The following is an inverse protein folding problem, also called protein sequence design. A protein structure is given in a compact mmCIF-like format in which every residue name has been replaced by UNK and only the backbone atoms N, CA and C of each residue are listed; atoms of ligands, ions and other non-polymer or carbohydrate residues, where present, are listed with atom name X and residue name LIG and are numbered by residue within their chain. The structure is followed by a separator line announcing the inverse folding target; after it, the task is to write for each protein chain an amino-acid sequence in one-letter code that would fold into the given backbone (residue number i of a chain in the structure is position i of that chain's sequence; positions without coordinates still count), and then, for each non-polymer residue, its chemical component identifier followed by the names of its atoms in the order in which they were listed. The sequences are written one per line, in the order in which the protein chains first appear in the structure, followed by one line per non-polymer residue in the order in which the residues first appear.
data_IF_936631836760
#
_entry.id   IF_936631836760
#
_cell.length_a   1.000
_cell.length_b   1.000
_cell.length_c   1.000
_cell.angle_alpha   90.00
_cell.angle_beta   90.00
_cell.angle_gamma   90.00
#
_symmetry.space_group_name_H-M   'P 1'
#
loop_
_entity.id
_entity.type
_entity.pdbx_description
1 polymer ?
#
# COMPACT_ATOMS: atom_id res chain seq x y z
N UNK A 1 -10.94 12.30 8.57
CA UNK A 1 -10.73 11.72 6.86
C UNK A 1 -9.49 12.61 6.46
N UNK A 2 -8.99 11.11 5.99
CA UNK A 2 -7.79 11.98 4.57
C UNK A 2 -8.34 12.34 3.49
N UNK A 3 -7.79 12.95 2.92
CA UNK A 3 -8.29 13.75 1.10
C UNK A 3 -7.19 13.54 0.20
N UNK A 4 -7.34 12.99 -0.39
CA UNK A 4 -6.48 13.57 -2.05
C UNK A 4 -6.94 14.87 -2.60
N UNK A 5 -6.10 15.82 -3.40
CA UNK A 5 -6.74 17.02 -3.90
C UNK A 5 -5.64 17.19 -4.76
N UNK A 6 -6.31 17.29 -6.07
CA UNK A 6 -5.44 17.47 -7.04
C UNK A 6 -4.65 19.22 -6.80
N UNK A 7 -3.16 18.96 -7.03
CA UNK A 7 -2.58 20.33 -6.86
C UNK A 7 -2.80 21.10 -8.19
N UNK A 8 -3.21 20.67 -9.42
CA UNK A 8 -3.52 21.61 -9.96
C UNK A 8 -4.69 22.95 -10.26
N UNK A 9 -5.76 22.27 -9.24
CA UNK A 9 -7.54 22.38 -9.53
C UNK A 9 -7.57 22.97 -8.23
N UNK A 10 -7.16 21.81 -7.25
CA UNK A 10 -7.43 22.37 -5.54
C UNK A 10 -8.56 21.26 -5.62
N UNK A 11 -8.90 20.45 -6.21
CA UNK A 11 -10.24 19.68 -6.20
C UNK A 11 -9.80 18.72 -5.34
N UNK A 12 -10.64 17.94 -4.32
CA UNK A 12 -10.68 16.83 -3.70
C UNK A 12 -11.08 15.80 -4.63
N UNK A 13 -10.40 14.92 -5.16
CA UNK A 13 -11.35 13.87 -5.84
C UNK A 13 -11.01 12.37 -4.72
N UNK A 14 -10.43 11.92 -3.95
CA UNK A 14 -10.61 10.86 -3.07
C UNK A 14 -10.73 11.37 -1.53
N UNK A 15 -11.68 10.63 -0.63
CA UNK A 15 -11.48 10.55 1.17
C UNK A 15 -11.18 9.89 1.77
N UNK A 16 -10.88 9.16 2.99
CA UNK A 16 -10.50 8.17 2.91
C UNK A 16 -10.54 8.37 4.84
N UNK A 17 -11.38 7.01 5.49
CA UNK A 17 -11.33 7.41 6.57
C UNK A 17 -10.05 7.38 7.56
N UNK A 18 -9.47 8.19 8.87
CA UNK A 18 -8.55 8.08 10.03
C UNK A 18 -9.04 6.66 10.70
N UNK A 19 -7.92 6.00 10.71
CA UNK A 19 -8.01 4.75 11.75
C UNK A 19 -8.41 5.21 13.26
N UNK A 20 -8.83 4.96 13.59
CA UNK A 20 -8.89 4.96 15.18
C UNK A 20 -8.36 4.29 15.86
N UNK A 21 -7.65 4.38 17.22
CA UNK A 21 -6.71 3.57 18.13
C UNK A 21 -6.84 2.50 18.39
N UNK A 22 -8.28 1.79 18.65
CA UNK A 22 -8.53 0.18 18.19
C UNK A 22 -7.99 -0.40 16.67
N UNK A 23 -8.52 -0.29 16.07
CA UNK A 23 -7.81 -0.65 14.33
C UNK A 23 -6.49 -0.26 14.37
N UNK A 24 -5.30 0.94 15.03
CA UNK A 24 -4.57 0.76 14.75
C UNK A 24 -3.47 -0.24 15.47
N UNK A 25 -4.57 -0.57 17.35
CA UNK A 25 -3.50 -1.97 17.08
C UNK A 25 -3.93 -3.22 16.93
N UNK A 26 -5.00 -3.20 16.21
CA UNK A 26 -5.47 -4.16 15.38
C UNK A 26 -4.33 -4.37 14.31
N UNK A 27 -3.95 -3.39 13.78
CA UNK A 27 -3.10 -3.57 12.82
C UNK A 27 -1.55 -4.14 13.07
N UNK A 28 -1.33 -3.75 14.21
CA UNK A 28 -0.01 -3.81 14.98
C UNK A 28 -0.02 -5.35 15.53
N UNK A 29 -1.04 -6.12 15.97
CA UNK A 29 -1.18 -7.20 16.32
C UNK A 29 -1.01 -8.25 15.10
N UNK A 30 -1.88 -8.06 13.62
CA UNK A 30 -1.77 -8.43 12.84
C UNK A 30 -0.14 -8.95 12.52
N UNK A 31 0.72 -7.21 12.10
CA UNK A 31 1.65 -7.50 12.06
C UNK A 31 2.39 -8.32 12.74
N UNK A 32 2.61 -8.30 13.62
CA UNK A 32 3.36 -9.30 14.78
C UNK A 32 2.91 -10.68 14.26
N UNK A 33 2.16 -11.12 14.18
CA UNK A 33 1.63 -12.28 13.53
C UNK A 33 1.81 -13.22 12.56
N UNK A 34 1.56 -11.63 11.43
CA UNK A 34 2.54 -12.11 10.36
C UNK A 34 3.98 -12.19 10.18
N UNK A 35 4.68 -11.38 10.89
CA UNK A 35 6.32 -11.27 11.27
C UNK A 35 6.66 -13.18 11.51
N UNK A 36 5.93 -13.32 12.30
CA UNK A 36 6.50 -14.42 12.86
C UNK A 36 6.20 -15.38 11.89
N UNK A 37 5.41 -15.49 11.06
CA UNK A 37 5.42 -16.74 9.58
C UNK A 37 6.42 -16.20 8.65
N UNK A 38 6.48 -15.17 8.43
CA UNK A 38 7.14 -14.28 7.52
C UNK A 38 8.51 -14.64 7.57
N UNK A 39 8.98 -14.27 8.80
CA UNK A 39 10.54 -14.97 8.97
C UNK A 39 10.79 -16.04 8.81
N UNK A 40 9.94 -17.40 8.80
CA UNK A 40 10.34 -18.62 8.38
C UNK A 40 10.09 -18.68 6.97
N UNK A 41 10.02 -18.23 5.86
CA UNK A 41 9.84 -18.32 4.63
C UNK A 41 11.15 -18.15 4.11
N UNK A 42 11.31 -18.89 3.00
CA UNK A 42 12.61 -18.96 2.27
C UNK A 42 12.86 -17.76 1.28
N UNK A 43 14.50 -17.39 1.27
CA UNK A 43 14.82 -16.43 0.27
C UNK A 43 14.26 -16.82 -1.27
N UNK A 44 13.66 -18.38 -1.44
CA UNK A 44 12.85 -18.31 -2.95
C UNK A 44 11.58 -18.08 -2.79
N UNK A 45 10.73 -18.20 -1.89
CA UNK A 45 10.05 -17.51 -1.29
C UNK A 45 9.76 -16.01 -1.45
N UNK A 46 10.17 -15.64 -0.77
CA UNK A 46 10.69 -13.48 -0.70
C UNK A 46 10.89 -13.18 -2.52
N UNK A 47 11.66 -13.73 -2.93
CA UNK A 47 12.38 -13.57 -4.69
C UNK A 47 11.00 -13.60 -5.38
N UNK A 48 10.14 -14.90 -5.52
CA UNK A 48 8.84 -15.23 -5.81
C UNK A 48 8.03 -13.76 -6.07
N UNK A 49 7.69 -13.21 -4.43
CA UNK A 49 7.05 -12.33 -4.13
C UNK A 49 7.44 -10.59 -4.93
N UNK A 50 8.72 -10.57 -5.08
CA UNK A 50 9.36 -9.41 -5.18
C UNK A 50 9.55 -10.08 -6.94
N UNK A 51 9.36 -10.54 -7.55
CA UNK A 51 9.36 -10.34 -9.34
C UNK A 51 7.68 -10.17 -9.43
N UNK A 52 7.23 -10.84 -8.61
CA UNK A 52 5.92 -11.00 -9.08
C UNK A 52 5.15 -9.29 -8.93
N UNK A 53 5.61 -8.40 -7.68
CA UNK A 53 5.38 -7.10 -7.50
C UNK A 53 5.97 -6.49 -8.73
N UNK A 54 7.18 -6.75 -9.08
CA UNK A 54 7.75 -6.04 -10.31
C UNK A 54 7.14 -6.06 -11.40
N UNK A 55 6.77 -6.74 -11.47
CA UNK A 55 5.83 -7.68 -13.10
C UNK A 55 4.44 -6.76 -12.94
N UNK A 56 3.74 -6.59 -11.70
CA UNK A 56 2.51 -5.73 -11.51
C UNK A 56 2.80 -4.41 -11.42
N UNK A 57 3.77 -4.16 -10.92
CA UNK A 57 4.20 -2.34 -11.34
C UNK A 57 4.55 -1.71 -12.27
N UNK A 58 5.72 -2.26 -13.50
CA UNK A 58 5.21 -2.62 -14.60
C UNK A 58 4.04 -2.82 -15.69
N UNK A 59 3.05 -3.60 -15.08
CA UNK A 59 1.74 -3.34 -15.79
C UNK A 59 1.07 -2.82 -15.67
N UNK A 60 0.84 -1.96 -14.03
CA UNK A 60 0.16 -0.45 -13.78
C UNK A 60 1.03 0.77 -14.15
N UNK A 61 2.38 0.98 -14.66
CA UNK A 61 3.11 1.68 -14.94
C UNK A 61 2.15 3.52 -14.89
N UNK A 62 1.48 3.02 -16.24
CA UNK A 62 0.80 4.37 -16.56
C UNK A 62 -0.69 4.80 -15.49
N UNK A 63 -1.11 4.12 -15.04
CA UNK A 63 -2.46 4.06 -13.98
C UNK A 63 -1.43 4.74 -12.82
N UNK A 64 -0.39 3.88 -12.41
CA UNK A 64 0.46 4.75 -10.97
C UNK A 64 0.99 5.85 -11.35
N UNK A 65 1.60 5.93 -12.65
CA UNK A 65 2.05 7.68 -13.02
C UNK A 65 1.01 8.84 -12.98
N UNK A 66 -0.01 8.29 -13.35
CA UNK A 66 -1.04 9.42 -13.43
C UNK A 66 -1.47 9.26 -11.61
N UNK A 67 -1.87 8.53 -11.45
CA UNK A 67 -2.03 8.73 -10.15
C UNK A 67 -1.12 9.31 -9.01
N UNK A 68 0.52 9.41 -8.81
CA UNK A 68 1.26 10.20 -8.31
C UNK A 68 1.28 11.84 -9.07
N UNK A 69 0.82 11.94 -10.17
CA UNK A 69 1.09 13.14 -10.61
C UNK A 69 -0.57 14.34 -10.24
N UNK A 70 -1.23 13.52 -9.49
CA UNK A 70 -2.47 13.62 -9.62
C UNK A 70 -2.97 14.30 -7.94
N UNK A 71 -2.02 13.31 -6.89
CA UNK A 71 -2.08 13.55 -5.12
C UNK A 71 -1.30 14.63 -5.21
#
# INVERSE_FOLDING_TARGET
MFYSVDPRTGDRFASYPIMDNGQILKKIEDSDVAFREYRRTSFADRRAWLNRVSSLLRNKKEFLAGLMARE
#
